data_IF_196613104393
#
_entry.id   IF_196613104393
#
_cell.length_a   1.000
_cell.length_b   1.000
_cell.length_c   1.000
_cell.angle_alpha   90.00
_cell.angle_beta   90.00
_cell.angle_gamma   90.00
#
_symmetry.space_group_name_H-M   'P 1'
#
loop_
_entity.id
_entity.type
_entity.pdbx_description
1 polymer ?
#
# COMPACT_ATOMS: atom_id res chain seq x y z
N UNK A 1 15.91 -75.61 -0.64
CA UNK A 1 15.04 -74.04 -0.35
C UNK A 1 13.83 -73.87 -0.54
N UNK A 2 13.23 -72.92 0.53
CA UNK A 2 12.13 -72.72 0.50
C UNK A 2 11.86 -71.30 -0.22
N UNK A 3 10.35 -71.37 -0.73
CA UNK A 3 10.53 -69.87 -2.02
C UNK A 3 9.92 -69.09 -1.10
N UNK A 4 10.29 -67.67 -1.40
CA UNK A 4 10.74 -66.48 -0.72
C UNK A 4 9.19 -65.99 -0.43
N UNK A 5 8.63 -65.84 0.43
CA UNK A 5 7.14 -65.24 0.92
C UNK A 5 7.06 -63.79 -0.01
N UNK A 6 5.78 -64.28 -0.58
CA UNK A 6 5.47 -62.70 -1.82
C UNK A 6 4.95 -61.36 -0.55
N UNK A 7 5.77 -59.99 -1.06
CA UNK A 7 5.29 -59.33 -0.21
C UNK A 7 4.23 -58.55 -0.94
N UNK A 8 2.70 -58.79 -0.17
CA UNK A 8 1.68 -58.08 -0.50
C UNK A 8 1.11 -56.95 -0.28
N UNK A 9 0.58 -55.86 -0.99
CA UNK A 9 0.33 -54.81 -0.72
C UNK A 9 -0.30 -54.43 0.74
N UNK A 10 0.45 -53.93 1.01
CA UNK A 10 -0.32 -53.06 2.46
C UNK A 10 -1.38 -52.71 2.28
N UNK A 11 -2.68 -53.39 2.82
CA UNK A 11 -3.93 -52.45 2.79
C UNK A 11 -3.80 -51.71 4.18
N UNK A 12 -3.47 -50.38 4.28
CA UNK A 12 -3.42 -49.55 4.91
C UNK A 12 -4.39 -49.39 5.81
N UNK A 13 -4.61 -48.16 7.09
CA UNK A 13 -6.52 -48.42 7.48
C UNK A 13 -7.49 -47.77 6.53
N UNK A 14 -8.73 -48.01 6.45
CA UNK A 14 -9.79 -47.12 5.36
C UNK A 14 -9.55 -45.84 6.07
N UNK A 15 -9.67 -45.11 4.96
CA UNK A 15 -9.83 -43.53 5.30
C UNK A 15 -11.63 -43.48 5.89
N UNK A 16 -11.83 -42.44 6.19
CA UNK A 16 -12.93 -42.02 7.39
C UNK A 16 -13.64 -41.35 6.04
N UNK A 17 -13.19 -40.57 5.65
CA UNK A 17 -13.74 -39.51 4.47
C UNK A 17 -13.87 -40.03 3.41
N UNK A 18 -14.68 -40.76 3.30
CA UNK A 18 -15.48 -40.82 1.54
C UNK A 18 -15.12 -39.82 0.61
N UNK A 19 -15.03 -40.15 -0.43
CA UNK A 19 -14.97 -39.46 -1.41
C UNK A 19 -15.70 -38.18 -1.59
N UNK A 20 -17.25 -38.89 -1.73
CA UNK A 20 -18.07 -37.72 -1.35
C UNK A 20 -18.21 -36.92 -0.58
N UNK A 21 -17.67 -37.13 0.07
CA UNK A 21 -17.22 -35.97 1.43
C UNK A 21 -16.09 -35.22 0.81
N UNK A 22 -14.93 -36.28 0.27
CA UNK A 22 -14.15 -34.86 -0.31
C UNK A 22 -14.95 -33.79 -1.08
N UNK A 23 -15.49 -34.11 -2.15
CA UNK A 23 -16.00 -33.58 -3.10
C UNK A 23 -16.92 -32.26 -2.78
N UNK A 24 -17.69 -32.94 -1.53
CA UNK A 24 -17.84 -31.46 -0.64
C UNK A 24 -17.51 -30.89 0.30
N UNK A 25 -16.42 -31.20 0.69
CA UNK A 25 -15.08 -29.95 1.28
C UNK A 25 -14.65 -29.51 0.24
N UNK A 26 -14.58 -29.75 -0.72
CA UNK A 26 -13.88 -28.71 -2.02
C UNK A 26 -14.97 -27.57 -1.92
N UNK A 27 -16.07 -28.20 -2.41
CA UNK A 27 -16.92 -26.89 -2.55
C UNK A 27 -17.54 -25.88 -1.87
N UNK A 28 -17.25 -26.54 -0.77
CA UNK A 28 -17.39 -25.82 0.93
C UNK A 28 -16.60 -24.52 1.06
N UNK A 29 -15.42 -25.16 0.45
CA UNK A 29 -14.10 -24.44 1.16
C UNK A 29 -13.35 -23.60 -0.37
N UNK A 30 -13.26 -23.88 -1.38
CA UNK A 30 -13.30 -22.98 -2.41
C UNK A 30 -14.02 -21.94 -3.05
N UNK A 31 -13.38 -20.76 -3.41
CA UNK A 31 -13.56 -19.35 -3.59
C UNK A 31 -14.80 -18.37 -2.44
N UNK A 32 -14.61 -19.13 -1.29
CA UNK A 32 -15.62 -19.13 0.06
C UNK A 32 -14.64 -18.17 0.70
N UNK A 33 -15.75 -17.20 1.16
CA UNK A 33 -14.78 -15.87 2.33
C UNK A 33 -15.48 -16.46 3.80
N UNK A 34 -14.55 -16.10 4.56
CA UNK A 34 -15.29 -16.52 6.24
C UNK A 34 -15.05 -18.25 6.68
N UNK A 35 -14.48 -18.81 5.99
CA UNK A 35 -14.67 -20.42 5.82
C UNK A 35 -13.59 -20.68 7.00
N UNK A 36 -13.62 -21.40 8.09
CA UNK A 36 -12.58 -21.42 9.13
C UNK A 36 -12.35 -23.31 9.03
N UNK A 37 -11.41 -23.98 9.17
CA UNK A 37 -11.39 -25.43 9.00
C UNK A 37 -12.07 -26.02 10.19
N UNK A 38 -12.22 -24.89 11.29
CA UNK A 38 -13.18 -25.03 12.74
C UNK A 38 -15.06 -25.22 12.31
N UNK A 39 -15.15 -24.46 11.51
CA UNK A 39 -17.02 -24.39 10.90
C UNK A 39 -16.90 -25.17 9.83
N UNK A 40 -15.92 -26.32 9.52
CA UNK A 40 -15.96 -27.05 8.25
C UNK A 40 -15.70 -28.56 9.01
N UNK A 41 -14.91 -28.28 10.28
CA UNK A 41 -15.14 -29.59 11.21
C UNK A 41 -16.46 -29.93 11.76
N UNK A 42 -17.33 -28.65 12.58
CA UNK A 42 -18.65 -28.82 13.10
C UNK A 42 -19.59 -29.21 11.62
N UNK A 43 -19.29 -28.71 10.64
CA UNK A 43 -20.25 -28.90 9.67
C UNK A 43 -20.28 -30.67 9.29
N UNK A 44 -18.93 -30.98 8.90
CA UNK A 44 -19.24 -32.19 8.61
C UNK A 44 -18.86 -33.69 9.91
N UNK A 45 -19.07 -33.09 11.00
CA UNK A 45 -18.99 -33.65 12.27
C UNK A 45 -17.89 -33.98 12.45
N UNK A 46 -16.51 -33.78 12.26
CA UNK A 46 -15.18 -34.43 11.90
C UNK A 46 -14.03 -33.17 12.93
N UNK A 47 -13.45 -33.88 13.69
CA UNK A 47 -12.04 -32.77 13.94
C UNK A 47 -11.23 -31.88 12.91
N UNK A 48 -11.32 -30.64 13.70
CA UNK A 48 -10.15 -29.62 12.23
C UNK A 48 -9.44 -30.33 12.16
N UNK A 49 -8.36 -31.02 12.63
CA UNK A 49 -7.10 -31.72 12.12
C UNK A 49 -7.46 -32.89 11.13
N UNK A 50 -8.41 -33.32 10.77
CA UNK A 50 -9.30 -34.26 9.90
C UNK A 50 -9.59 -33.23 8.60
N UNK A 51 -9.97 -31.99 9.04
CA UNK A 51 -10.07 -31.12 7.55
C UNK A 51 -8.73 -30.69 7.29
N UNK A 52 -8.28 -30.06 7.97
CA UNK A 52 -6.66 -29.66 7.72
C UNK A 52 -6.22 -31.03 6.83
N UNK A 53 -5.71 -32.18 7.13
CA UNK A 53 -5.67 -33.03 6.19
C UNK A 53 -6.05 -33.46 4.97
N UNK A 54 -7.49 -33.11 4.74
CA UNK A 54 -8.26 -34.00 3.65
C UNK A 54 -8.26 -32.22 2.69
N UNK A 55 -8.23 -30.97 3.37
CA UNK A 55 -7.63 -29.43 2.61
C UNK A 55 -5.97 -29.83 2.17
N UNK A 56 -5.15 -30.23 2.59
CA UNK A 56 -3.41 -30.30 2.20
C UNK A 56 -3.90 -31.37 1.10
N UNK A 57 -4.52 -32.71 1.15
CA UNK A 57 -4.55 -33.40 0.07
C UNK A 57 -4.72 -33.29 -1.09
N UNK A 58 -6.27 -32.28 -0.83
CA UNK A 58 -6.67 -31.49 -2.54
C UNK A 58 -5.98 -30.39 -2.74
N UNK A 59 -4.94 -30.63 -2.28
CA UNK A 59 -4.08 -29.26 -3.12
C UNK A 59 -4.59 -27.46 -2.44
N UNK A 60 -5.51 -27.10 -1.63
CA UNK A 60 -6.17 -26.00 -1.29
C UNK A 60 -5.19 -26.07 0.10
N UNK A 61 -4.42 -24.39 -0.81
CA UNK A 61 -3.88 -23.62 0.28
C UNK A 61 -4.47 -22.53 0.71
N UNK A 62 -4.18 -21.91 2.01
CA UNK A 62 -4.97 -20.60 2.51
C UNK A 62 -4.38 -19.12 2.07
N UNK A 63 -4.80 -18.34 1.71
CA UNK A 63 -4.45 -16.92 1.14
C UNK A 63 -4.55 -16.20 1.73
N UNK A 64 -3.95 -14.75 2.31
CA UNK A 64 -4.43 -13.78 3.17
C UNK A 64 -5.19 -12.92 1.73
N UNK A 65 -6.42 -12.39 1.96
CA UNK A 65 -7.32 -11.54 0.98
C UNK A 65 -6.14 -9.74 0.95
N UNK A 66 -6.04 -9.36 0.11
CA UNK A 66 -5.29 -8.38 -0.18
C UNK A 66 -6.15 -6.94 -0.20
N UNK A 67 -5.88 -6.01 0.52
CA UNK A 67 -6.41 -4.84 0.19
C UNK A 67 -6.51 -4.09 -1.25
N UNK A 68 -7.68 -4.09 -2.03
CA UNK A 68 -7.70 -3.86 -3.51
C UNK A 68 -7.58 -1.64 -2.79
N UNK A 69 -7.49 -1.03 -3.63
CA UNK A 69 -6.99 0.26 -3.60
C UNK A 69 -8.78 0.56 -4.41
N UNK A 70 -8.88 1.73 -3.55
CA UNK A 70 -10.21 2.78 -4.11
C UNK A 70 -10.36 3.11 -5.09
N UNK A 71 -10.10 2.58 -6.45
CA UNK A 71 -10.08 3.48 -7.83
C UNK A 71 -11.53 4.01 -8.03
N UNK A 72 -12.02 4.87 -8.48
CA UNK A 72 -13.32 5.56 -8.79
C UNK A 72 -12.75 5.40 -10.47
N UNK A 73 -13.96 4.80 -10.85
CA UNK A 73 -13.83 4.89 -12.18
C UNK A 73 -14.03 5.80 -12.57
N UNK A 74 -12.96 6.68 -13.10
CA UNK A 74 -12.73 7.86 -14.13
C UNK A 74 -13.43 7.25 -15.35
N UNK A 75 -14.33 7.90 -15.98
CA UNK A 75 -14.87 7.88 -17.59
C UNK A 75 -13.14 8.43 -18.13
N UNK A 76 -12.89 7.47 -19.45
CA UNK A 76 -11.89 7.44 -20.77
C UNK A 76 -11.78 8.95 -20.55
N UNK A 77 -12.54 10.23 -20.73
CA UNK A 77 -12.48 11.47 -21.54
C UNK A 77 -12.06 12.35 -20.02
N UNK A 78 -11.98 12.16 -18.91
CA UNK A 78 -12.49 13.32 -17.72
C UNK A 78 -10.76 13.28 -17.48
N UNK A 79 -10.47 13.77 -17.13
CA UNK A 79 -8.56 14.76 -16.76
C UNK A 79 -9.24 15.03 -15.13
N UNK A 80 -8.14 14.62 -14.32
CA UNK A 80 -7.70 15.27 -12.92
C UNK A 80 -6.69 16.38 -12.94
N UNK A 81 -7.13 17.10 -12.56
CA UNK A 81 -6.31 18.32 -11.97
C UNK A 81 -6.00 17.97 -10.77
N UNK A 82 -4.92 17.76 -10.48
CA UNK A 82 -4.34 17.77 -8.83
C UNK A 82 -3.03 18.77 -8.30
N UNK A 83 -3.42 19.78 -7.10
CA UNK A 83 -2.56 20.70 -6.77
C UNK A 83 -2.28 20.20 -5.50
N UNK A 84 -1.00 20.45 -4.87
CA UNK A 84 -0.38 20.83 -3.47
C UNK A 84 0.48 21.41 -3.38
N UNK A 85 1.44 22.15 -2.10
CA UNK A 85 1.93 23.07 -1.75
C UNK A 85 2.66 21.71 -0.45
N UNK A 86 4.20 22.36 -1.28
CA UNK A 86 5.41 21.68 -0.64
C UNK A 86 6.83 22.40 0.43
N UNK A 87 6.75 22.38 1.38
CA UNK A 87 8.37 23.20 1.85
C UNK A 87 9.47 22.46 1.72
N UNK A 88 10.34 22.78 1.25
CA UNK A 88 11.82 22.23 1.01
C UNK A 88 12.87 23.06 2.23
N UNK A 89 13.64 22.58 2.24
CA UNK A 89 14.67 23.05 3.18
C UNK A 89 15.34 23.10 2.46
N UNK A 90 16.59 24.05 2.97
CA UNK A 90 17.94 23.88 2.35
C UNK A 90 19.30 23.27 2.71
N UNK A 91 19.01 22.68 3.72
CA UNK A 91 19.73 21.24 4.44
C UNK A 91 19.21 19.94 3.98
N UNK A 92 20.46 19.36 3.55
CA UNK A 92 20.24 18.08 2.17
C UNK A 92 19.54 17.20 3.70
N UNK A 93 19.01 17.35 4.39
CA UNK A 93 18.75 16.19 5.45
C UNK A 93 17.23 15.89 5.52
N UNK A 94 16.82 15.76 4.42
CA UNK A 94 15.69 15.17 4.28
C UNK A 94 14.90 13.56 4.22
N UNK A 95 16.61 13.23 3.67
CA UNK A 95 15.88 11.91 4.07
C UNK A 95 16.26 11.08 5.43
N UNK A 96 15.11 11.08 6.47
CA UNK A 96 15.26 10.51 7.81
C UNK A 96 15.78 8.97 8.11
N UNK A 97 16.51 8.71 7.16
CA UNK A 97 17.08 7.18 7.18
C UNK A 97 18.93 7.54 6.83
N UNK A 98 19.36 9.30 6.59
CA UNK A 98 20.70 9.11 6.26
C UNK A 98 21.15 9.76 7.51
N UNK A 99 20.43 10.10 8.21
CA UNK A 99 20.37 11.37 10.17
C UNK A 99 21.27 10.25 10.83
N UNK A 100 21.61 9.33 10.69
CA UNK A 100 22.71 8.33 11.47
C UNK A 100 24.62 8.67 11.04
N UNK A 101 25.02 8.01 12.37
CA UNK A 101 26.47 7.90 12.04
C UNK A 101 26.97 6.85 12.18
N UNK A 102 28.09 6.28 12.00
CA UNK A 102 29.03 4.82 11.63
C UNK A 102 29.99 4.91 12.55
N UNK A 103 30.28 4.29 14.00
CA UNK A 103 31.14 4.37 15.01
C UNK A 103 31.61 3.23 15.46
N UNK A 104 32.81 3.21 15.56
CA UNK A 104 33.52 2.00 16.73
C UNK A 104 32.79 1.88 18.43
N UNK A 105 33.24 3.20 18.83
CA UNK A 105 32.06 3.43 20.30
C UNK A 105 31.54 4.77 20.41
N UNK A 106 30.99 4.70 20.60
CA UNK A 106 29.72 6.11 20.97
C UNK A 106 30.52 6.66 21.89
N UNK A 107 31.24 6.82 22.74
CA UNK A 107 32.22 7.66 23.39
C UNK A 107 33.20 8.22 23.00
N UNK A 108 33.30 7.69 21.73
CA UNK A 108 34.70 8.42 20.85
C UNK A 108 34.17 9.39 19.62
N UNK A 109 33.28 9.45 19.78
CA UNK A 109 32.60 10.56 18.42
C UNK A 109 32.80 11.77 19.14
N UNK A 110 33.48 12.42 18.32
CA UNK A 110 33.04 14.14 18.52
C UNK A 110 31.48 14.93 18.96
N UNK A 111 31.42 15.56 19.40
CA UNK A 111 30.14 16.08 19.80
C UNK A 111 29.04 16.54 18.76
N UNK A 112 29.80 17.15 17.87
CA UNK A 112 29.74 17.86 16.28
C UNK A 112 28.92 16.77 15.56
N UNK A 113 29.45 15.94 15.82
CA UNK A 113 28.77 14.33 14.93
C UNK A 113 27.49 13.62 15.90
N UNK A 114 27.64 13.32 16.99
CA UNK A 114 26.84 13.05 17.94
C UNK A 114 25.65 13.96 18.16
N UNK A 115 25.66 15.75 18.12
CA UNK A 115 24.67 15.98 18.73
C UNK A 115 24.21 16.64 17.15
N UNK A 116 22.96 17.19 16.71
CA UNK A 116 22.71 18.14 15.80
C UNK A 116 22.19 19.07 16.24
N UNK A 117 22.09 20.51 16.07
CA UNK A 117 21.39 21.59 16.32
C UNK A 117 20.75 21.61 15.48
N UNK A 118 19.12 21.47 15.74
CA UNK A 118 17.73 21.99 15.20
C UNK A 118 17.40 23.12 15.38
N UNK A 119 17.43 23.91 14.15
CA UNK A 119 16.71 25.32 14.08
C UNK A 119 15.33 24.40 14.46
N UNK A 120 14.43 25.82 15.37
CA UNK A 120 12.70 25.63 15.68
C UNK A 120 12.19 26.18 14.21
N UNK A 121 12.84 26.32 13.57
CA UNK A 121 12.13 26.84 12.08
C UNK A 121 13.30 27.25 11.16
N UNK A 122 13.39 26.18 10.28
CA UNK A 122 14.24 26.47 9.63
C UNK A 122 14.13 27.46 7.97
N UNK A 123 15.32 27.83 7.74
CA UNK A 123 14.79 28.79 6.30
C UNK A 123 14.51 27.65 5.28
N UNK A 124 13.21 27.17 4.36
CA UNK A 124 12.56 26.58 3.71
C UNK A 124 11.68 27.84 2.61
N UNK A 125 11.84 27.14 1.78
CA UNK A 125 10.56 27.37 0.56
C UNK A 125 9.70 26.40 0.36
N UNK A 126 8.28 27.46 -0.14
CA UNK A 126 7.58 27.15 -0.30
C UNK A 126 7.12 27.47 -1.60
N UNK A 127 6.81 25.60 -2.10
CA UNK A 127 6.26 25.79 -3.69
C UNK A 127 5.06 24.89 -3.91
N UNK A 128 3.85 25.66 -4.61
CA UNK A 128 2.93 25.57 -5.01
C UNK A 128 3.33 24.92 -6.48
N UNK A 129 2.36 24.46 -6.80
CA UNK A 129 2.36 23.62 -8.20
C UNK A 129 0.78 22.65 -8.96
N UNK A 130 0.16 22.64 -9.43
CA UNK A 130 -0.69 22.31 -9.98
C UNK A 130 -0.31 20.73 -11.16
N UNK A 131 -0.92 20.13 -10.90
CA UNK A 131 -0.43 18.74 -12.41
C UNK A 131 -1.45 17.72 -12.74
N UNK A 132 -1.44 17.31 -13.88
CA UNK A 132 -2.76 16.29 -14.84
C UNK A 132 -1.95 15.40 -15.69
N UNK A 133 -2.50 14.91 -16.48
CA UNK A 133 -1.48 13.66 -17.14
C UNK A 133 -1.17 14.53 -18.48
N UNK A 134 -1.43 15.68 -18.52
CA UNK A 134 -1.06 16.92 -19.66
C UNK A 134 0.25 17.40 -19.40
N UNK A 135 0.59 17.87 -18.17
CA UNK A 135 1.81 18.64 -17.73
C UNK A 135 1.49 18.82 -16.16
N UNK A 136 2.23 20.16 -16.04
CA UNK A 136 2.19 20.83 -14.99
C UNK A 136 2.36 22.43 -15.43
N UNK A 137 1.36 23.01 -14.08
CA UNK A 137 1.27 24.77 -14.26
C UNK A 137 2.80 25.32 -14.32
N UNK A 138 2.94 26.47 -13.65
CA UNK A 138 4.03 26.89 -14.03
C UNK A 138 4.13 27.47 -12.33
N UNK A 139 5.40 26.82 -11.64
CA UNK A 139 5.39 26.88 -10.22
C UNK A 139 5.09 28.22 -9.22
N UNK A 140 4.30 28.29 -8.32
CA UNK A 140 4.77 29.19 -7.22
C UNK A 140 5.76 28.98 -5.81
N UNK A 141 6.89 30.36 -6.58
CA UNK A 141 7.77 29.78 -5.31
C UNK A 141 7.77 30.71 -4.17
N UNK A 142 7.76 30.40 -3.18
CA UNK A 142 7.59 31.50 -2.06
C UNK A 142 8.64 31.53 -1.01
N UNK A 143 9.65 32.64 -0.59
CA UNK A 143 10.18 32.48 0.37
C UNK A 143 9.29 32.68 1.69
N UNK A 144 9.52 31.53 2.81
CA UNK A 144 9.34 31.64 3.97
C UNK A 144 10.45 32.45 5.26
N UNK A 145 9.82 34.17 4.77
CA UNK A 145 10.80 34.50 6.24
C UNK A 145 9.20 34.48 6.91
N UNK A 146 8.13 34.14 6.53
CA UNK A 146 6.98 34.44 7.28
C UNK A 146 5.80 33.20 7.55
N UNK A 147 4.58 33.35 7.90
CA UNK A 147 3.25 32.22 8.31
C UNK A 147 3.12 31.41 7.16
N UNK A 148 2.42 30.24 7.53
CA UNK A 148 1.95 29.19 6.03
C UNK A 148 1.04 29.83 4.82
N UNK A 149 0.88 29.35 3.65
CA UNK A 149 -0.14 30.07 2.87
C UNK A 149 -0.98 30.21 3.51
N UNK A 150 -1.29 31.98 2.84
CA UNK A 150 -2.54 32.52 3.62
C UNK A 150 -3.61 32.06 2.36
N UNK A 151 -4.97 31.84 2.80
CA UNK A 151 -6.14 32.18 1.62
C UNK A 151 -6.03 33.29 0.63
N UNK A 152 -4.86 34.51 1.42
CA UNK A 152 -4.83 35.21 0.39
C UNK A 152 -3.64 35.14 -0.51
N UNK A 153 -2.62 34.43 -0.19
CA UNK A 153 -1.67 34.15 -0.96
C UNK A 153 -1.75 33.24 -2.06
N UNK A 154 -2.69 32.24 -2.22
CA UNK A 154 -3.20 30.93 -2.43
C UNK A 154 -4.43 31.42 -3.44
N UNK A 155 -5.14 32.59 -3.49
CA UNK A 155 -6.17 32.87 -4.32
C UNK A 155 -5.18 34.11 -4.96
N UNK A 156 -4.50 34.50 -4.80
CA UNK A 156 -3.89 35.70 -5.47
C UNK A 156 -2.83 35.27 -6.45
N UNK A 157 -2.19 34.11 -5.97
CA UNK A 157 -0.53 33.70 -6.39
C UNK A 157 -1.06 32.54 -7.06
N UNK A 158 -1.69 31.34 -6.70
CA UNK A 158 -1.68 29.94 -7.16
C UNK A 158 -2.84 30.13 -7.99
N UNK A 159 -4.19 30.05 -8.19
CA UNK A 159 -5.69 30.13 -8.49
C UNK A 159 -5.28 30.56 -9.72
N UNK A 160 -4.50 32.02 -9.83
CA UNK A 160 -3.99 32.79 -11.46
C UNK A 160 -3.03 32.19 -12.05
N UNK A 161 -2.28 31.07 -11.40
CA UNK A 161 -1.65 30.03 -12.36
C UNK A 161 -2.10 28.67 -12.95
N UNK A 162 -3.54 28.09 -11.60
CA UNK A 162 -3.68 27.27 -12.01
C UNK A 162 -5.11 27.90 -13.06
N UNK A 163 -5.88 28.95 -13.40
CA UNK A 163 -6.44 29.31 -14.40
C UNK A 163 -5.69 28.98 -15.71
N UNK A 164 -4.71 29.84 -15.81
CA UNK A 164 -3.78 29.85 -17.05
C UNK A 164 -3.05 28.37 -17.19
N UNK A 165 -3.38 27.86 -16.38
CA UNK A 165 -2.43 25.18 -16.37
C UNK A 165 -3.68 25.35 -17.21
N UNK A 166 -5.22 25.77 -16.67
CA UNK A 166 -6.53 25.09 -17.19
C UNK A 166 -6.76 25.64 -18.65
N UNK A 167 -6.51 26.63 -18.67
CA UNK A 167 -7.11 27.77 -20.29
C UNK A 167 -5.80 26.67 -21.41
N UNK A 168 -4.29 26.64 -20.80
CA UNK A 168 -3.54 26.30 -21.97
C UNK A 168 -3.74 24.09 -22.14
N UNK A 169 -4.02 23.93 -21.51
CA UNK A 169 -3.93 22.69 -21.40
C UNK A 169 -5.56 21.56 -21.34
N UNK A 170 -5.92 22.88 -20.72
CA UNK A 170 -7.53 21.66 -20.58
C UNK A 170 -9.08 22.89 -20.78
N UNK A 171 -8.72 23.67 -22.09
CA UNK A 171 -9.65 24.60 -22.71
C UNK A 171 -11.05 23.71 -23.17
N UNK A 172 -10.91 22.57 -23.65
CA UNK A 172 -12.03 21.71 -24.41
C UNK A 172 -12.23 20.46 -23.77
N UNK A 173 -11.54 20.14 -22.63
CA UNK A 173 -11.44 18.88 -21.58
C UNK A 173 -12.29 18.96 -20.72
N UNK A 174 -12.58 18.11 -20.74
CA UNK A 174 -13.86 17.54 -19.28
C UNK A 174 -12.80 17.64 -18.57
N UNK A 175 -12.77 17.78 -17.11
CA UNK A 175 -11.77 17.53 -16.02
C UNK A 175 -12.73 18.36 -14.59
N UNK A 176 -11.83 17.41 -13.90
CA UNK A 176 -12.21 17.66 -12.30
C UNK A 176 -11.00 17.59 -11.79
N UNK A 177 -11.29 18.98 -11.10
CA UNK A 177 -10.33 20.10 -10.03
C UNK A 177 -10.28 19.38 -8.26
N UNK A 178 -8.94 18.22 -8.35
CA UNK A 178 -9.06 17.82 -7.14
C UNK A 178 -8.41 18.65 -6.28
N UNK A 179 -8.52 19.82 -5.12
CA UNK A 179 -7.42 20.46 -4.56
C UNK A 179 -7.50 19.78 -3.66
N UNK A 180 -5.98 19.65 -2.74
CA UNK A 180 -6.09 19.50 -1.69
C UNK A 180 -6.59 19.96 -0.34
N UNK A 181 -7.49 18.88 0.18
CA UNK A 181 -8.48 19.40 1.65
C UNK A 181 -8.07 18.27 2.61
N UNK A 182 -7.25 19.16 3.20
CA UNK A 182 -6.79 18.56 4.56
C UNK A 182 -7.19 19.66 5.88
#
# INVERSE_FOLDING_TARGET
MGLPAEDLPRSGRPTSFKRKNLKRLQNAAINRIGVSQRKLGTKFGVAQSTIHYNLKKLGLKHYKRQKAPKRQMLTSNTFIIVDDEKYFTFSNDDMPQNVGFYAFGKEDVPDNVKFKSKEKYPKKVLVWLALSAKGISTPYIGSTKGPAITADIYVNKCLSKLRSFIEEYHAGDEYIFWPDLA
#
